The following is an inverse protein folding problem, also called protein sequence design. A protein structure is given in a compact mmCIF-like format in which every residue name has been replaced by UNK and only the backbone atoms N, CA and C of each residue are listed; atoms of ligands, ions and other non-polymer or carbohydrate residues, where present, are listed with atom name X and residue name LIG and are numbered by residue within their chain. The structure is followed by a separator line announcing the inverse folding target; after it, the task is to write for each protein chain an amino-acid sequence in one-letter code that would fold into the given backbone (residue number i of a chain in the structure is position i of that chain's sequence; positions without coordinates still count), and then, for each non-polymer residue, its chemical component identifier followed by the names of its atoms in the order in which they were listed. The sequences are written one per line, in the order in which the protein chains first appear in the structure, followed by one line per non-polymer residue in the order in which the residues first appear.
data_IF_639290066812
#
_entry.id   IF_639290066812
#
_cell.length_a   1.000
_cell.length_b   1.000
_cell.length_c   1.000
_cell.angle_alpha   90.00
_cell.angle_beta   90.00
_cell.angle_gamma   90.00
#
_symmetry.space_group_name_H-M   'P 1'
#
loop_
_entity.id
_entity.type
_entity.pdbx_description
1 polymer ?
#
# COMPACT_ATOMS: atom_id res chain seq x y z
N UNK A 1 -56.05 -14.33 -83.87
CA UNK A 1 -55.71 -13.93 -82.21
C UNK A 1 -55.61 -15.22 -80.99
N UNK A 2 -54.35 -15.95 -81.65
CA UNK A 2 -54.39 -17.14 -81.24
C UNK A 2 -52.66 -16.83 -80.69
N UNK A 3 -53.33 -16.67 -79.23
CA UNK A 3 -52.37 -16.90 -77.71
C UNK A 3 -52.71 -18.52 -77.54
N UNK A 4 -51.35 -19.38 -78.59
CA UNK A 4 -50.97 -20.91 -78.29
C UNK A 4 -49.95 -20.82 -77.15
N UNK A 5 -50.63 -20.63 -75.97
CA UNK A 5 -49.88 -21.51 -75.01
C UNK A 5 -49.22 -22.47 -75.35
N UNK A 6 -47.95 -22.53 -75.52
CA UNK A 6 -47.02 -23.96 -75.24
C UNK A 6 -47.27 -24.52 -74.25
N UNK A 7 -47.19 -25.53 -74.27
CA UNK A 7 -47.51 -26.27 -72.71
C UNK A 7 -46.09 -26.43 -72.76
N UNK A 8 -46.24 -25.99 -71.33
CA UNK A 8 -44.84 -25.82 -70.49
C UNK A 8 -43.96 -26.88 -70.92
N UNK A 9 -42.84 -27.31 -71.46
CA UNK A 9 -41.80 -28.25 -71.51
C UNK A 9 -41.50 -28.70 -69.84
N UNK A 10 -41.88 -30.05 -69.11
CA UNK A 10 -41.12 -30.70 -67.83
C UNK A 10 -39.86 -30.17 -67.39
N UNK A 11 -39.20 -29.92 -68.31
CA UNK A 11 -37.88 -29.23 -68.20
C UNK A 11 -38.10 -27.80 -67.94
N UNK A 12 -38.88 -26.90 -68.09
CA UNK A 12 -39.34 -25.66 -67.31
C UNK A 12 -39.56 -26.02 -66.17
N UNK A 13 -40.38 -26.78 -65.73
CA UNK A 13 -40.95 -27.05 -64.36
C UNK A 13 -39.83 -27.72 -63.23
N UNK A 14 -38.75 -28.49 -64.00
CA UNK A 14 -37.92 -28.74 -63.29
C UNK A 14 -36.49 -27.72 -62.54
N UNK A 15 -36.24 -26.54 -64.01
CA UNK A 15 -35.62 -25.68 -63.63
C UNK A 15 -35.96 -24.58 -62.68
N UNK A 16 -37.38 -24.22 -62.33
CA UNK A 16 -37.71 -23.64 -61.95
C UNK A 16 -37.72 -24.28 -60.53
N UNK A 17 -37.47 -25.00 -59.77
CA UNK A 17 -37.73 -25.91 -58.86
C UNK A 17 -36.42 -25.65 -58.28
N UNK A 18 -35.20 -25.98 -59.32
CA UNK A 18 -33.81 -25.99 -58.71
C UNK A 18 -33.56 -24.91 -58.26
N UNK A 19 -34.36 -23.60 -58.80
CA UNK A 19 -33.88 -22.54 -58.72
C UNK A 19 -34.59 -22.17 -57.58
N UNK A 20 -35.80 -22.33 -57.19
CA UNK A 20 -36.38 -22.07 -56.01
C UNK A 20 -35.54 -23.05 -54.38
N UNK A 21 -35.40 -23.93 -54.65
CA UNK A 21 -34.03 -24.89 -53.87
C UNK A 21 -33.15 -24.16 -53.59
N UNK A 22 -32.39 -23.32 -54.71
CA UNK A 22 -30.95 -23.10 -54.65
C UNK A 22 -31.20 -21.62 -53.67
N UNK A 23 -32.17 -20.76 -54.20
CA UNK A 23 -32.53 -19.39 -53.31
C UNK A 23 -32.61 -19.65 -51.81
N UNK A 24 -33.49 -20.63 -51.62
CA UNK A 24 -33.90 -21.17 -49.94
C UNK A 24 -32.39 -21.64 -49.38
N UNK A 25 -31.24 -22.58 -50.21
CA UNK A 25 -30.21 -23.44 -49.70
C UNK A 25 -29.41 -21.50 -49.76
N UNK A 26 -29.42 -21.35 -50.00
CA UNK A 26 -28.73 -19.68 -50.15
C UNK A 26 -29.51 -18.88 -48.82
N UNK A 27 -30.26 -18.44 -48.63
CA UNK A 27 -31.18 -18.13 -47.86
C UNK A 27 -30.96 -18.57 -46.68
N UNK A 28 -31.01 -19.64 -46.13
CA UNK A 28 -30.34 -20.65 -44.94
C UNK A 28 -28.88 -20.40 -45.09
N UNK A 29 -27.45 -20.40 -45.68
CA UNK A 29 -26.72 -20.37 -45.55
C UNK A 29 -26.35 -18.70 -44.72
N UNK A 30 -26.76 -18.01 -45.46
CA UNK A 30 -26.81 -16.28 -45.05
C UNK A 30 -27.53 -16.02 -43.63
N UNK A 31 -28.65 -16.77 -43.13
CA UNK A 31 -29.00 -16.76 -42.06
C UNK A 31 -27.89 -17.42 -40.81
N UNK A 32 -27.45 -18.42 -41.39
CA UNK A 32 -26.29 -19.25 -40.26
C UNK A 32 -25.10 -17.92 -40.58
N UNK A 33 -24.72 -17.58 -41.25
CA UNK A 33 -23.27 -16.43 -41.74
C UNK A 33 -23.57 -15.46 -40.26
N UNK A 34 -25.08 -14.83 -40.65
CA UNK A 34 -25.06 -13.09 -40.04
C UNK A 34 -25.58 -13.94 -38.02
N UNK A 35 -25.95 -15.39 -37.79
CA UNK A 35 -26.12 -15.67 -36.74
C UNK A 35 -24.82 -15.77 -36.32
N UNK A 36 -23.67 -16.46 -36.74
CA UNK A 36 -22.34 -16.86 -36.20
C UNK A 36 -21.12 -15.57 -36.30
N UNK A 37 -21.86 -14.83 -37.42
CA UNK A 37 -20.73 -13.49 -36.86
C UNK A 37 -21.61 -12.26 -36.06
N UNK A 38 -22.86 -12.60 -35.90
CA UNK A 38 -24.17 -12.38 -34.30
C UNK A 38 -23.13 -12.75 -33.11
N UNK A 39 -22.43 -13.73 -32.98
CA UNK A 39 -22.56 -14.75 -31.98
C UNK A 39 -20.38 -14.54 -31.50
N UNK A 40 -19.87 -14.31 -32.49
CA UNK A 40 -18.61 -13.55 -32.78
C UNK A 40 -18.67 -11.78 -32.51
N UNK A 41 -19.24 -11.09 -32.62
CA UNK A 41 -19.41 -9.98 -32.04
C UNK A 41 -19.63 -9.54 -30.57
N UNK A 42 -20.77 -10.46 -30.22
CA UNK A 42 -20.74 -10.56 -28.71
C UNK A 42 -20.01 -10.68 -27.88
N UNK A 43 -19.09 -12.38 -28.42
CA UNK A 43 -17.56 -12.55 -27.78
C UNK A 43 -16.71 -11.76 -27.77
N UNK A 44 -16.89 -10.88 -28.69
CA UNK A 44 -15.51 -10.21 -29.06
C UNK A 44 -15.75 -8.54 -28.37
N UNK A 45 -17.36 -8.05 -28.00
CA UNK A 45 -17.53 -7.15 -27.43
C UNK A 45 -17.59 -7.70 -25.48
N UNK A 46 -17.69 -8.65 -25.01
CA UNK A 46 -17.79 -9.59 -23.96
C UNK A 46 -15.84 -9.21 -23.56
N UNK A 47 -15.26 -9.75 -24.27
CA UNK A 47 -13.88 -9.77 -24.33
C UNK A 47 -13.38 -8.64 -24.23
N UNK A 48 -13.87 -7.38 -25.03
CA UNK A 48 -12.97 -5.85 -24.76
C UNK A 48 -13.77 -5.76 -23.42
N UNK A 49 -14.80 -5.48 -22.85
CA UNK A 49 -15.18 -5.06 -21.77
C UNK A 49 -14.24 -5.63 -20.99
N UNK A 50 -13.97 -7.22 -20.58
CA UNK A 50 -13.43 -7.80 -19.72
C UNK A 50 -11.73 -7.41 -19.40
N UNK A 51 -11.55 -6.78 -20.88
CA UNK A 51 -9.86 -6.31 -20.91
C UNK A 51 -10.18 -4.65 -20.41
N UNK A 52 -11.24 -3.64 -20.57
CA UNK A 52 -11.21 -2.57 -19.76
C UNK A 52 -11.49 -2.72 -18.59
N UNK A 53 -12.54 -3.57 -17.74
CA UNK A 53 -12.43 -3.58 -16.76
C UNK A 53 -10.90 -4.32 -16.08
N UNK A 54 -10.51 -4.98 -16.46
CA UNK A 54 -9.22 -5.82 -16.31
C UNK A 54 -8.11 -4.10 -15.64
N UNK A 55 -8.15 -3.05 -16.99
CA UNK A 55 -6.88 -2.03 -17.62
C UNK A 55 -7.79 -0.94 -16.25
N UNK A 56 -8.99 -0.78 -16.11
CA UNK A 56 -9.36 0.31 -15.54
C UNK A 56 -8.56 -0.14 -13.50
N UNK A 57 -8.91 -1.78 -13.43
CA UNK A 57 -8.36 -2.23 -12.21
C UNK A 57 -7.03 -2.10 -12.12
N UNK A 58 -6.14 -2.49 -13.00
CA UNK A 58 -4.80 -2.20 -12.80
C UNK A 58 -4.61 -0.75 -12.53
N UNK A 59 -4.60 -0.10 -13.59
CA UNK A 59 -5.03 1.42 -13.46
C UNK A 59 -4.57 1.98 -12.28
N UNK A 60 -6.32 2.07 -11.36
CA UNK A 60 -6.66 2.34 -10.05
C UNK A 60 -5.43 1.32 -9.14
N UNK A 61 -5.01 0.19 -9.21
CA UNK A 61 -4.11 -0.29 -8.00
C UNK A 61 -2.84 0.71 -8.19
N UNK A 62 -2.40 0.95 -9.75
CA UNK A 62 -0.88 1.45 -9.95
C UNK A 62 -1.01 2.69 -9.35
N UNK A 63 -2.25 3.91 -9.28
CA UNK A 63 -2.45 5.06 -8.98
C UNK A 63 -2.32 4.86 -7.40
N UNK A 64 -3.23 3.78 -6.58
CA UNK A 64 -3.08 3.58 -5.13
C UNK A 64 -1.58 3.44 -4.94
N UNK A 65 -0.46 2.44 -5.47
CA UNK A 65 0.47 2.53 -5.04
C UNK A 65 1.29 3.49 -5.12
N UNK A 66 1.58 4.19 -6.50
CA UNK A 66 2.30 5.42 -6.31
C UNK A 66 1.84 6.25 -4.68
N UNK A 67 1.05 6.91 -4.74
CA UNK A 67 -0.08 7.21 -3.76
C UNK A 67 0.49 7.13 -2.60
N UNK A 68 0.49 5.71 -2.13
CA UNK A 68 1.24 4.81 -0.67
C UNK A 68 2.66 4.90 -0.84
N UNK A 69 3.30 5.13 -2.53
CA UNK A 69 4.85 4.93 -2.29
C UNK A 69 5.43 6.45 -1.86
N UNK A 70 4.63 7.66 -2.43
CA UNK A 70 4.76 8.95 -1.89
C UNK A 70 4.45 9.46 -0.52
N UNK A 71 3.42 8.70 0.34
CA UNK A 71 3.09 8.98 1.54
C UNK A 71 3.96 8.22 2.34
N UNK A 72 4.60 7.34 2.06
CA UNK A 72 5.57 6.60 2.55
C UNK A 72 7.11 7.38 2.15
N UNK A 73 7.33 7.73 1.28
CA UNK A 73 8.50 8.63 1.06
C UNK A 73 8.85 10.12 2.19
N UNK A 74 7.15 10.76 2.41
CA UNK A 74 7.33 11.78 2.95
C UNK A 74 7.19 11.57 4.53
N UNK A 75 6.65 10.14 5.28
CA UNK A 75 7.10 9.68 6.62
C UNK A 75 8.47 9.00 6.99
N UNK A 76 8.97 8.82 5.85
CA UNK A 76 10.22 8.28 6.16
C UNK A 76 10.99 9.72 6.20
N UNK A 77 11.01 10.94 5.74
CA UNK A 77 11.34 12.82 5.63
C UNK A 77 11.41 12.53 7.22
N UNK A 78 9.92 12.39 7.74
CA UNK A 78 9.45 13.08 8.96
C UNK A 78 10.45 12.49 10.49
N UNK A 79 10.33 11.16 10.37
CA UNK A 79 10.91 10.68 11.10
C UNK A 79 12.31 10.72 10.86
N UNK A 80 13.33 10.93 10.12
CA UNK A 80 14.55 11.15 9.84
C UNK A 80 14.66 12.95 10.22
N UNK A 81 13.60 13.29 10.20
CA UNK A 81 13.92 14.96 11.17
C UNK A 81 13.58 14.58 12.36
N UNK A 82 12.87 13.92 12.78
CA UNK A 82 12.62 13.55 14.16
C UNK A 82 13.73 12.72 14.85
N UNK A 83 14.14 11.97 14.21
CA UNK A 83 15.81 11.01 14.75
C UNK A 83 16.90 12.35 14.95
N UNK A 84 17.28 13.49 13.64
CA UNK A 84 17.66 14.43 14.13
C UNK A 84 17.63 15.16 15.38
N UNK A 85 16.25 15.75 15.42
CA UNK A 85 15.98 16.48 16.87
C UNK A 85 16.04 15.88 18.00
N UNK A 86 15.92 14.65 18.04
CA UNK A 86 16.03 12.99 18.76
C UNK A 86 17.64 13.52 19.38
N UNK A 87 18.49 13.42 18.53
CA UNK A 87 20.06 13.18 18.56
C UNK A 87 20.26 14.42 19.48
N UNK A 88 19.77 15.70 18.26
CA UNK A 88 20.33 17.14 19.19
C UNK A 88 19.76 17.14 20.77
N UNK A 89 18.63 16.97 20.83
CA UNK A 89 17.78 17.13 22.38
C UNK A 89 18.79 15.90 23.10
N UNK A 90 19.51 14.53 23.06
CA UNK A 90 20.35 13.94 23.48
C UNK A 90 21.90 14.05 23.83
N UNK A 91 21.89 14.90 22.82
CA UNK A 91 23.42 15.44 22.88
C UNK A 91 23.45 17.19 23.84
N UNK A 92 22.54 18.11 23.80
CA UNK A 92 22.05 19.02 24.70
C UNK A 92 21.63 18.06 25.96
N UNK A 93 21.25 17.30 26.61
CA UNK A 93 21.20 16.84 27.80
C UNK A 93 22.78 16.43 28.08
N UNK A 94 23.66 16.01 27.00
CA UNK A 94 24.74 15.11 27.11
C UNK A 94 25.66 16.64 28.11
N UNK A 95 25.95 18.24 27.50
CA UNK A 95 26.39 18.71 27.39
C UNK A 95 26.22 19.02 28.92
N UNK A 96 24.58 19.43 29.01
CA UNK A 96 23.87 20.36 30.46
C UNK A 96 24.57 19.06 31.33
N UNK A 97 24.08 18.20 31.33
CA UNK A 97 25.10 16.65 32.37
C UNK A 97 26.77 16.93 32.28
N UNK A 98 27.25 17.44 31.84
CA UNK A 98 28.90 18.00 31.76
C UNK A 98 29.02 18.95 32.74
N UNK A 99 28.20 20.22 31.91
CA UNK A 99 28.47 21.51 32.33
C UNK A 99 28.26 21.53 34.03
N UNK A 100 27.48 20.73 34.68
CA UNK A 100 26.97 20.65 35.66
C UNK A 100 27.91 20.18 36.91
N UNK A 101 28.48 20.63 37.49
CA UNK A 101 30.18 19.95 38.35
C UNK A 101 29.31 19.22 39.65
N UNK A 102 28.13 20.38 39.99
CA UNK A 102 27.65 19.35 41.31
C UNK A 102 26.91 18.74 41.31
N UNK A 103 25.98 18.38 39.95
CA UNK A 103 25.59 16.70 39.44
C UNK A 103 26.59 15.56 39.75
N UNK A 104 28.04 15.50 39.13
CA UNK A 104 28.83 14.86 39.21
C UNK A 104 28.89 14.63 40.63
N UNK A 105 29.31 15.35 41.74
CA UNK A 105 29.30 15.34 43.54
C UNK A 105 28.65 14.14 43.56
N UNK A 106 26.86 15.11 42.97
CA UNK A 106 25.48 13.79 43.58
C UNK A 106 25.80 12.90 43.10
N UNK A 107 25.88 12.33 41.97
CA UNK A 107 26.17 11.08 41.35
C UNK A 107 26.81 9.70 41.87
N UNK A 108 28.00 10.66 42.41
CA UNK A 108 29.25 10.21 43.08
C UNK A 108 28.95 9.62 44.63
N UNK A 109 28.36 10.81 45.57
CA UNK A 109 27.87 11.04 46.76
C UNK A 109 26.44 9.56 46.77
N UNK A 110 26.01 9.54 45.70
CA UNK A 110 24.88 8.87 45.67
C UNK A 110 25.26 7.06 45.36
N UNK A 111 26.15 6.97 44.65
CA UNK A 111 27.27 5.58 44.63
C UNK A 111 27.70 5.06 45.61
N UNK A 112 28.18 6.05 46.10
CA UNK A 112 28.46 5.56 47.69
C UNK A 112 28.01 5.07 48.60
N UNK A 113 27.36 6.06 49.19
CA UNK A 113 26.10 5.69 49.95
C UNK A 113 25.01 4.27 49.30
N UNK A 114 24.73 3.62 48.02
CA UNK A 114 24.71 2.42 47.57
C UNK A 114 25.73 1.26 48.13
N UNK A 115 26.93 1.80 48.02
CA UNK A 115 27.64 0.77 48.94
C UNK A 115 28.39 0.62 50.09
N UNK A 116 27.46 1.75 50.68
CA UNK A 116 26.61 1.32 52.16
C UNK A 116 27.86 2.78 52.48
N UNK A 117 29.05 3.76 52.30
CA UNK A 117 29.62 4.36 52.96
C UNK A 117 29.18 4.89 54.11
N UNK A 118 30.10 5.54 55.35
CA UNK A 118 29.55 5.74 56.62
C UNK A 118 29.43 7.32 55.94
N UNK A 119 28.20 8.39 56.55
CA UNK A 119 28.25 9.71 56.46
C UNK A 119 29.05 10.88 56.60
N UNK A 120 30.46 10.24 57.02
CA UNK A 120 31.81 11.30 57.08
C UNK A 120 32.16 10.85 55.94
N UNK A 121 32.38 9.69 55.16
CA UNK A 121 33.10 9.26 53.92
C UNK A 121 32.84 9.74 52.90
N UNK A 122 31.33 10.09 52.91
CA UNK A 122 30.56 10.47 51.58
C UNK A 122 30.89 11.95 51.56
N UNK A 123 30.67 12.97 53.05
CA UNK A 123 31.33 13.84 53.48
C UNK A 123 32.78 14.58 52.59
N UNK A 124 33.52 13.69 53.37
CA UNK A 124 34.85 13.76 52.80
C UNK A 124 35.31 13.77 51.36
N UNK A 125 34.83 13.04 50.68
CA UNK A 125 35.07 12.33 49.33
C UNK A 125 34.46 13.31 48.25
N UNK A 126 33.15 13.25 48.51
CA UNK A 126 32.53 14.98 47.32
C UNK A 126 32.31 16.21 48.06
N UNK A 127 32.70 16.56 48.89
CA UNK A 127 32.88 18.05 49.96
C UNK A 127 31.57 18.54 49.70
N UNK A 128 30.53 17.57 50.39
CA UNK A 128 29.23 18.32 50.22
C UNK A 128 28.83 18.50 51.87
N UNK A 129 27.82 19.14 52.05
CA UNK A 129 27.65 19.62 53.74
C UNK A 129 26.59 18.36 54.57
N UNK A 130 26.80 18.08 55.87
CA UNK A 130 27.08 17.03 56.06
C UNK A 130 24.85 17.36 55.86
N UNK A 131 24.35 18.41 56.04
CA UNK A 131 22.65 18.33 55.95
C UNK A 131 22.26 17.57 54.31
N UNK A 132 23.42 17.24 53.48
CA UNK A 132 23.00 16.92 52.01
C UNK A 132 23.63 15.94 52.36
N UNK A 133 24.40 15.09 52.73
CA UNK A 133 24.65 13.89 53.06
C UNK A 133 23.15 13.00 53.66
N UNK A 134 23.65 13.66 54.96
CA UNK A 134 21.83 12.65 55.66
C UNK A 134 20.73 12.43 54.95
N UNK A 135 20.45 13.71 54.21
CA UNK A 135 19.55 13.68 53.33
C UNK A 135 19.55 12.47 52.37
N UNK A 136 20.89 12.23 51.51
CA UNK A 136 21.11 11.53 50.36
C UNK A 136 20.82 10.24 50.94
N UNK A 137 21.15 9.64 52.39
CA UNK A 137 21.74 8.16 52.73
C UNK A 137 19.77 8.15 53.17
N UNK A 138 18.76 9.44 53.69
CA UNK A 138 17.66 8.94 53.99
C UNK A 138 16.70 8.64 53.02
N UNK A 139 16.70 9.08 51.95
CA UNK A 139 16.46 9.54 50.75
C UNK A 139 16.48 7.63 50.15
N UNK A 140 17.78 7.55 49.99
CA UNK A 140 18.45 5.81 49.34
C UNK A 140 17.37 4.92 50.32
N UNK A 141 17.69 5.12 51.80
CA UNK A 141 17.25 3.76 52.36
C UNK A 141 15.97 3.77 52.44
N UNK A 142 14.87 4.88 51.94
CA UNK A 142 13.39 4.59 51.78
C UNK A 142 13.01 4.53 50.44
N UNK A 143 14.09 4.23 49.28
CA UNK A 143 13.68 3.86 48.01
C UNK A 143 14.30 2.40 48.03
N UNK A 144 14.91 1.57 48.82
CA UNK A 144 15.35 0.31 49.31
C UNK A 144 14.60 -0.60 49.92
#
# INVERSE_FOLDING_TARGET
MDWQLAAPTLLELILCVVVVLLTVAVGVLHSHINQLRKALSESENSHAEAIARAETIAKNANNQQSEAQARSLVITRHLQELDEKQTEIENQLRELKLQDPSLRLYQRAADLVKQGASIDEIIEACDIPRAEAEMLVMVHKQNT
#
